data_IF_453101875245
#
_entry.id   IF_453101875245
#
_cell.length_a   1.000
_cell.length_b   1.000
_cell.length_c   1.000
_cell.angle_alpha   90.00
_cell.angle_beta   90.00
_cell.angle_gamma   90.00
#
_symmetry.space_group_name_H-M   'P 1'
#
loop_
_entity.id
_entity.type
_entity.pdbx_description
1 polymer ?
#
# COMPACT_ATOMS: atom_id res chain seq x y z
N UNK A 1 6.63 21.53 -22.65
CA UNK A 1 6.26 20.06 -21.81
C UNK A 1 7.25 19.55 -20.78
N UNK A 2 7.77 19.59 -19.79
CA UNK A 2 8.93 18.27 -19.45
C UNK A 2 8.91 16.96 -19.69
N UNK A 3 10.04 16.15 -20.05
CA UNK A 3 9.95 14.89 -20.29
C UNK A 3 9.04 13.70 -19.28
N UNK A 4 8.80 14.38 -18.25
CA UNK A 4 8.16 13.71 -17.29
C UNK A 4 6.54 14.10 -16.87
N UNK A 5 6.32 15.39 -18.00
CA UNK A 5 4.93 15.90 -18.07
C UNK A 5 3.87 14.53 -18.24
N UNK A 6 2.73 14.21 -18.18
CA UNK A 6 1.71 13.54 -17.76
C UNK A 6 1.98 11.41 -18.12
N UNK A 7 3.68 11.40 -17.21
CA UNK A 7 3.65 10.05 -17.20
C UNK A 7 3.50 9.55 -15.77
N UNK A 8 3.39 8.53 -15.59
CA UNK A 8 3.01 7.84 -13.97
C UNK A 8 3.76 7.56 -13.23
N UNK A 9 3.77 7.83 -12.11
CA UNK A 9 4.49 6.90 -11.12
C UNK A 9 3.88 6.17 -10.02
N UNK A 10 4.45 5.02 -9.54
CA UNK A 10 3.51 3.94 -8.50
C UNK A 10 4.39 4.04 -7.56
N UNK A 11 3.74 3.91 -6.57
CA UNK A 11 4.84 4.29 -5.32
C UNK A 11 4.47 3.87 -4.00
N UNK A 12 5.33 2.22 -3.98
CA UNK A 12 4.96 1.32 -2.91
C UNK A 12 5.50 1.87 -1.41
N UNK A 13 4.49 2.08 -0.25
CA UNK A 13 5.09 2.50 0.95
C UNK A 13 5.08 1.33 1.96
N UNK A 14 5.81 0.86 1.64
CA UNK A 14 5.82 -0.71 3.03
C UNK A 14 5.92 -0.39 4.06
N UNK A 15 6.53 0.70 4.84
CA UNK A 15 6.34 0.99 6.24
C UNK A 15 6.77 2.12 6.73
N UNK A 16 6.58 2.67 8.17
CA UNK A 16 6.32 4.33 8.14
C UNK A 16 7.14 4.87 7.77
N UNK A 17 8.68 4.21 8.14
CA UNK A 17 9.94 4.90 7.83
C UNK A 17 10.36 5.33 6.90
N UNK A 18 9.67 4.61 5.52
CA UNK A 18 9.80 4.85 3.90
C UNK A 18 9.43 5.71 3.70
N UNK A 19 8.28 6.70 4.29
CA UNK A 19 7.77 8.44 4.18
C UNK A 19 8.77 9.22 3.64
N UNK A 20 9.47 9.45 5.22
CA UNK A 20 10.90 10.13 4.93
C UNK A 20 11.54 10.39 3.76
N UNK A 21 11.76 9.46 3.02
CA UNK A 21 12.37 9.64 1.95
C UNK A 21 11.75 9.32 0.43
N UNK A 22 10.80 8.80 0.35
CA UNK A 22 9.35 8.60 -1.01
C UNK A 22 8.51 9.63 -1.17
N UNK A 23 8.13 10.33 0.08
CA UNK A 23 7.08 10.76 -0.10
C UNK A 23 7.95 12.55 -0.80
N UNK A 24 8.98 13.00 -0.61
CA UNK A 24 9.32 13.94 -1.18
C UNK A 24 10.04 14.21 -2.46
N UNK A 25 10.61 12.53 -2.81
CA UNK A 25 10.65 12.37 -4.32
C UNK A 25 9.62 11.99 -5.25
N UNK A 26 8.42 11.76 -4.54
CA UNK A 26 7.40 11.65 -4.99
C UNK A 26 6.28 12.89 -5.32
N UNK A 27 6.64 13.80 -4.41
CA UNK A 27 6.13 15.54 -4.35
C UNK A 27 7.09 16.24 -5.68
N UNK A 28 8.38 16.13 -5.56
CA UNK A 28 9.17 16.31 -6.60
C UNK A 28 8.68 15.82 -8.34
N UNK A 29 8.69 14.80 -8.32
CA UNK A 29 7.79 14.00 -9.27
C UNK A 29 6.81 14.97 -10.17
N UNK A 30 5.74 14.88 -8.72
CA UNK A 30 4.48 15.11 -9.45
C UNK A 30 4.42 17.09 -9.84
N UNK A 31 5.57 17.88 -9.18
CA UNK A 31 5.78 18.92 -9.55
C UNK A 31 6.00 19.42 -10.79
N UNK A 32 7.13 17.78 -11.41
CA UNK A 32 7.41 18.15 -12.92
C UNK A 32 6.61 17.32 -13.66
N UNK A 33 4.89 17.33 -13.17
CA UNK A 33 4.14 17.02 -14.18
C UNK A 33 3.79 15.61 -14.23
N UNK A 34 4.03 14.24 -13.48
CA UNK A 34 3.77 13.48 -13.45
C UNK A 34 2.92 12.59 -12.40
N UNK A 35 1.99 12.38 -12.89
CA UNK A 35 0.91 11.88 -12.00
C UNK A 35 1.12 10.32 -11.11
N UNK A 36 1.26 11.08 -9.69
CA UNK A 36 1.47 10.31 -8.89
C UNK A 36 0.77 9.02 -8.04
N UNK A 37 0.76 7.91 -7.59
CA UNK A 37 -0.21 7.32 -7.60
C UNK A 37 0.78 6.30 -5.97
N UNK A 38 -0.13 6.61 -4.52
CA UNK A 38 0.55 5.54 -3.87
C UNK A 38 -0.23 4.35 -3.62
N UNK A 39 0.23 3.15 -3.70
CA UNK A 39 -0.15 1.86 -3.09
C UNK A 39 0.08 1.51 -2.05
N UNK A 40 -0.73 0.50 -1.52
CA UNK A 40 -0.66 -0.31 -0.36
C UNK A 40 -1.29 -1.62 -0.82
N UNK A 41 -0.63 -3.06 -0.06
CA UNK A 41 -0.84 -3.88 -0.06
C UNK A 41 -1.24 -4.67 0.89
N UNK A 42 -2.87 -5.37 0.84
CA UNK A 42 -3.92 -5.99 1.38
C UNK A 42 -3.51 -5.54 3.50
N UNK A 43 -3.91 -4.85 3.79
CA UNK A 43 -4.97 -4.27 5.19
C UNK A 43 -3.60 -4.92 6.18
N UNK A 44 -2.68 -4.66 6.30
CA UNK A 44 -2.17 -4.69 7.44
C UNK A 44 -2.78 -3.08 7.87
N UNK A 45 -3.14 -3.20 8.97
CA UNK A 45 -3.58 -2.30 9.27
C UNK A 45 -2.27 -1.17 9.87
N UNK A 46 -1.32 -1.52 9.97
CA UNK A 46 -0.11 -0.46 10.10
C UNK A 46 0.15 -0.02 8.93
N UNK A 47 -0.01 -0.53 7.71
CA UNK A 47 0.51 0.71 6.57
C UNK A 47 -0.70 1.62 6.50
N UNK A 48 -1.86 1.28 6.51
CA UNK A 48 -2.95 2.11 6.12
C UNK A 48 -2.85 2.95 7.23
N UNK A 49 -2.64 2.87 8.01
CA UNK A 49 -2.14 4.14 9.47
C UNK A 49 -1.72 5.07 9.34
N UNK A 50 -0.12 4.40 8.57
CA UNK A 50 0.87 5.16 8.19
C UNK A 50 0.59 5.86 7.13
N UNK A 51 -0.38 5.34 5.88
CA UNK A 51 -0.65 6.81 5.07
C UNK A 51 -1.59 7.77 5.34
N UNK A 52 -3.11 7.16 6.22
CA UNK A 52 -3.60 8.12 6.93
C UNK A 52 -3.31 9.00 7.56
N UNK A 53 -2.25 8.93 8.43
CA UNK A 53 -1.10 9.45 8.85
C UNK A 53 -0.51 10.57 8.28
N UNK A 54 -0.03 10.45 7.23
CA UNK A 54 0.71 11.02 6.37
C UNK A 54 0.05 12.10 5.71
N UNK A 55 -1.39 11.76 5.89
CA UNK A 55 -2.55 12.48 5.02
C UNK A 55 -2.79 12.25 3.18
N UNK A 56 -1.96 11.48 2.49
CA UNK A 56 -1.40 11.15 1.52
C UNK A 56 -2.30 10.24 0.66
N UNK A 57 -2.95 10.52 -0.27
CA UNK A 57 -3.87 9.71 -1.41
C UNK A 57 -3.53 8.51 -1.39
N UNK A 58 -4.20 7.42 -0.98
CA UNK A 58 -3.49 6.06 -1.60
C UNK A 58 -4.59 5.05 -2.31
N UNK A 59 -4.21 4.21 -2.94
CA UNK A 59 -5.18 2.90 -3.80
C UNK A 59 -4.47 2.19 -2.72
N UNK A 60 -5.82 0.81 -2.58
CA UNK A 60 -5.53 -0.47 -1.99
C UNK A 60 -5.42 -1.25 -3.35
N UNK A 61 -4.34 -2.07 -3.52
CA UNK A 61 -4.26 -3.63 -4.55
C UNK A 61 -5.46 -4.05 -5.11
N UNK A 62 -6.48 -4.22 -3.56
CA UNK A 62 -7.90 -5.29 -4.13
C UNK A 62 -8.91 -4.26 -4.25
N UNK A 63 -8.81 -2.82 -4.33
CA UNK A 63 -9.36 -1.64 -5.31
C UNK A 63 -9.40 -2.05 -6.77
N UNK A 64 -8.30 -2.96 -7.35
CA UNK A 64 -8.39 -3.33 -8.49
C UNK A 64 -8.71 -4.63 -8.93
N UNK A 65 -8.64 -5.68 -7.29
CA UNK A 65 -8.97 -7.02 -7.75
C UNK A 65 -10.70 -7.42 -8.36
N UNK A 66 -10.59 -7.98 -8.92
CA UNK A 66 -12.34 -8.94 -8.95
C UNK A 66 -12.99 -9.28 -8.18
N UNK A 67 -14.21 -9.32 -8.00
CA UNK A 67 -14.72 -9.89 -6.84
C UNK A 67 -14.51 -11.46 -6.39
N UNK A 68 -14.13 -12.14 -7.50
CA UNK A 68 -13.57 -13.65 -7.46
C UNK A 68 -11.81 -14.24 -6.68
N UNK A 69 -11.00 -12.74 -7.14
CA UNK A 69 -10.01 -12.55 -6.25
C UNK A 69 -10.11 -11.78 -5.31
N UNK A 70 -10.92 -11.03 -4.70
CA UNK A 70 -11.02 -10.54 -3.44
C UNK A 70 -11.56 -12.02 -2.29
N UNK A 71 -12.72 -12.53 -2.72
CA UNK A 71 -13.11 -13.82 -2.40
C UNK A 71 -11.96 -14.43 -2.01
N UNK A 72 -11.39 -15.31 -3.56
CA UNK A 72 -10.17 -16.04 -2.88
C UNK A 72 -9.25 -15.61 -1.87
N UNK A 73 -8.69 -14.43 -2.31
CA UNK A 73 -7.58 -13.32 -0.90
C UNK A 73 -7.95 -13.86 0.34
N UNK A 74 -9.81 -13.02 0.79
CA UNK A 74 -10.06 -13.44 2.14
C UNK A 74 -9.95 -14.37 2.48
N UNK A 75 -10.63 -15.96 1.33
CA UNK A 75 -10.31 -17.00 2.59
C UNK A 75 -8.82 -17.22 2.84
N UNK A 76 -7.81 -16.90 2.01
CA UNK A 76 -6.75 -17.68 1.83
C UNK A 76 -5.84 -16.58 3.33
N UNK A 77 -6.25 -15.28 3.59
CA UNK A 77 -6.31 -14.90 4.79
C UNK A 77 -6.76 -15.24 6.28
N UNK A 78 -8.38 -15.77 6.13
CA UNK A 78 -8.94 -16.36 7.16
C UNK A 78 -8.08 -17.44 7.49
N UNK A 79 -7.63 -18.17 6.69
CA UNK A 79 -6.95 -19.55 6.90
C UNK A 79 -6.06 -19.24 7.15
N UNK A 80 -4.84 -18.79 7.30
CA UNK A 80 -3.59 -18.27 7.42
C UNK A 80 -3.63 -17.54 9.20
N UNK A 81 -4.69 -16.38 9.16
CA UNK A 81 -5.12 -16.46 10.48
C UNK A 81 -4.73 -17.48 11.44
N UNK A 82 -5.68 -18.28 11.32
CA UNK A 82 -6.02 -19.54 12.37
C UNK A 82 -4.30 -20.03 12.91
N UNK A 83 -4.09 -20.23 11.51
CA UNK A 83 -2.36 -20.88 11.93
C UNK A 83 -1.42 -20.27 12.27
N UNK A 84 -1.14 -18.65 12.52
CA UNK A 84 -0.56 -17.61 12.93
C UNK A 84 -1.10 -17.74 14.33
N UNK A 85 -2.59 -17.75 15.19
CA UNK A 85 -2.95 -17.24 16.31
C UNK A 85 -2.50 -18.74 16.75
N UNK A 86 -2.79 -19.61 16.17
CA UNK A 86 -1.94 -21.23 17.01
C UNK A 86 -0.55 -21.39 17.46
N UNK A 87 0.30 -20.59 16.20
CA UNK A 87 1.95 -20.43 16.22
C UNK A 87 2.03 -19.48 17.79
N UNK A 88 1.66 -18.12 17.49
CA UNK A 88 1.84 -17.55 19.31
C UNK A 88 1.68 -17.60 19.93
N UNK A 89 0.24 -18.83 19.85
CA UNK A 89 -0.30 -19.18 21.53
C UNK A 89 0.65 -20.06 22.00
N UNK A 90 1.44 -20.80 20.97
CA UNK A 90 2.52 -22.08 21.25
C UNK A 90 4.08 -21.86 21.44
N UNK A 91 3.70 -20.25 21.48
CA UNK A 91 5.22 -19.42 21.41
C UNK A 91 5.23 -18.45 22.80
N UNK A 92 4.12 -18.78 23.38
CA UNK A 92 4.39 -17.97 24.51
C UNK A 92 4.16 -19.17 26.09
#
# INVERSE_FOLDING_TARGET
MGILSGKKVLCFIALPHHNRFLVPIMEALNHEGMEVVYFTAAAEGAFEITLNQANLPYRHVLDYASDAIKERTAKAFRELRQVLQKKILASR
#
